data_IF_933446992131
#
_entry.id   IF_933446992131
#
_cell.length_a   1.000
_cell.length_b   1.000
_cell.length_c   1.000
_cell.angle_alpha   90.00
_cell.angle_beta   90.00
_cell.angle_gamma   90.00
#
_symmetry.space_group_name_H-M   'P 1'
#
loop_
_entity.id
_entity.type
_entity.pdbx_description
1 polymer ?
#
# COMPACT_ATOMS: atom_id res chain seq x y z
N UNK A 1 -2.48 37.94 -18.55
CA UNK A 1 -1.35 37.37 -18.47
C UNK A 1 -1.58 36.34 -17.38
N UNK A 2 -2.09 35.20 -17.88
CA UNK A 2 -2.34 33.97 -17.04
C UNK A 2 -1.30 33.46 -16.62
N UNK A 3 -0.88 33.22 -14.84
CA UNK A 3 0.09 32.60 -14.41
C UNK A 3 0.14 31.27 -15.07
N UNK A 4 0.71 30.69 -15.80
CA UNK A 4 0.69 29.10 -16.12
C UNK A 4 0.67 28.68 -14.94
N UNK A 5 0.18 27.36 -13.82
CA UNK A 5 0.83 26.87 -12.82
C UNK A 5 2.04 26.08 -13.43
N UNK A 6 3.43 26.48 -12.30
CA UNK A 6 4.21 25.48 -12.83
C UNK A 6 3.81 24.10 -12.49
N UNK A 7 3.78 23.44 -13.09
CA UNK A 7 3.69 22.08 -13.19
C UNK A 7 4.85 21.28 -12.12
N UNK A 8 4.56 21.17 -10.85
CA UNK A 8 5.79 20.77 -10.04
C UNK A 8 5.76 19.09 -10.41
N UNK A 9 6.89 18.71 -10.70
CA UNK A 9 7.48 17.62 -11.40
C UNK A 9 6.92 16.81 -10.33
N UNK A 10 5.77 15.77 -10.60
CA UNK A 10 6.10 14.50 -9.77
C UNK A 10 6.62 13.97 -9.30
N UNK A 11 6.95 13.92 -8.35
CA UNK A 11 8.17 12.92 -7.15
C UNK A 11 7.50 11.85 -7.51
N UNK A 12 8.11 10.87 -7.88
CA UNK A 12 7.69 9.35 -8.28
C UNK A 12 7.12 8.94 -6.89
N UNK A 13 6.51 7.67 -6.57
CA UNK A 13 5.71 7.61 -4.99
C UNK A 13 6.93 6.49 -5.17
N UNK A 14 7.40 6.31 -3.67
CA UNK A 14 8.08 4.96 -3.01
C UNK A 14 6.79 3.73 -2.72
N UNK A 15 6.67 2.77 -3.18
CA UNK A 15 6.02 1.57 -3.13
C UNK A 15 6.95 0.14 -3.02
N UNK A 16 6.20 -1.01 -2.28
CA UNK A 16 6.77 -2.21 -1.47
C UNK A 16 6.02 -2.23 -1.35
N UNK A 17 4.92 -3.19 -2.58
CA UNK A 17 3.92 -4.31 -2.47
C UNK A 17 4.02 -5.45 -3.09
N UNK A 18 3.15 -6.12 -2.57
CA UNK A 18 2.68 -7.32 -3.08
C UNK A 18 1.63 -7.97 -3.13
N UNK A 19 0.95 -8.06 -3.98
CA UNK A 19 -0.49 -8.57 -4.44
C UNK A 19 -0.69 -10.30 -4.57
N UNK A 20 -1.80 -10.72 -3.47
CA UNK A 20 -2.32 -11.91 -4.20
C UNK A 20 -3.46 -11.95 -5.01
N UNK A 21 -3.76 -12.43 -5.76
CA UNK A 21 -5.07 -12.15 -6.45
C UNK A 21 -5.32 -13.30 -7.17
N UNK A 22 -6.59 -13.81 -6.74
CA UNK A 22 -7.90 -14.71 -7.14
C UNK A 22 -9.18 -14.52 -7.78
N UNK A 23 -9.51 -12.88 -7.62
CA UNK A 23 -10.71 -12.28 -8.09
C UNK A 23 -10.27 -12.36 -9.62
N UNK A 24 -11.35 -12.72 -10.46
CA UNK A 24 -11.02 -12.67 -12.21
C UNK A 24 -11.14 -11.10 -12.77
N UNK A 25 -11.94 -10.16 -11.83
CA UNK A 25 -11.49 -8.70 -11.88
C UNK A 25 -11.52 -8.26 -11.29
N UNK A 26 -9.99 -8.03 -10.52
CA UNK A 26 -9.28 -7.53 -9.19
C UNK A 26 -9.88 -5.97 -9.67
N UNK A 27 -9.65 -5.57 -10.68
CA UNK A 27 -10.10 -3.59 -10.56
C UNK A 27 -10.84 -3.27 -10.49
N UNK A 28 -12.26 -4.61 -10.31
CA UNK A 28 -13.62 -3.89 -10.37
C UNK A 28 -13.76 -3.76 -8.48
N UNK A 29 -13.27 -5.20 -8.04
CA UNK A 29 -13.00 -5.42 -6.40
C UNK A 29 -12.48 -4.26 -5.76
N UNK A 30 -10.99 -3.51 -6.17
CA UNK A 30 -10.62 -2.52 -5.98
C UNK A 30 -11.56 -1.26 -5.62
N UNK A 31 -12.34 -1.06 -6.92
CA UNK A 31 -12.84 -0.20 -6.78
C UNK A 31 -14.15 0.11 -5.93
N UNK A 32 -14.69 -0.87 -5.54
CA UNK A 32 -16.02 -1.14 -4.30
C UNK A 32 -15.12 -1.25 -2.93
N UNK A 33 -14.09 -1.21 -2.82
CA UNK A 33 -13.48 -1.79 -1.65
C UNK A 33 -13.31 -0.31 -0.94
N UNK A 34 -14.57 -0.44 0.27
CA UNK A 34 -14.40 0.71 1.15
C UNK A 34 -13.74 0.27 2.70
N UNK A 35 -13.21 -1.29 2.73
CA UNK A 35 -12.70 -1.60 4.42
C UNK A 35 -11.76 -2.72 3.54
N UNK A 36 -11.19 -2.88 4.74
CA UNK A 36 -10.26 -4.15 4.33
C UNK A 36 -10.46 -5.23 5.86
N UNK A 37 -10.67 -6.69 5.46
CA UNK A 37 -10.32 -7.44 6.79
C UNK A 37 -9.16 -7.58 7.60
N UNK A 38 -9.63 -7.23 9.30
CA UNK A 38 -9.11 -6.94 9.98
C UNK A 38 -8.33 -8.29 10.49
N UNK A 39 -9.08 -9.08 10.77
CA UNK A 39 -9.13 -10.64 10.65
C UNK A 39 -8.16 -11.43 9.94
N UNK A 40 -8.82 -11.42 8.30
CA UNK A 40 -8.05 -11.72 7.26
C UNK A 40 -6.16 -11.02 7.56
N UNK A 41 -5.79 -10.28 7.72
CA UNK A 41 -4.93 -9.21 7.56
C UNK A 41 -4.17 -9.67 8.84
N UNK A 42 -4.84 -9.64 9.96
CA UNK A 42 -4.13 -10.37 11.35
C UNK A 42 -3.50 -11.67 11.17
N UNK A 43 -4.41 -12.60 10.75
CA UNK A 43 -3.78 -14.02 10.48
C UNK A 43 -2.71 -14.02 9.38
N UNK A 44 -2.53 -13.37 8.33
CA UNK A 44 -1.65 -13.31 7.03
C UNK A 44 -0.51 -12.42 7.83
N UNK A 45 -0.20 -11.50 8.55
CA UNK A 45 1.21 -10.49 9.03
C UNK A 45 1.71 -12.08 10.07
N UNK A 46 0.51 -12.53 10.84
CA UNK A 46 1.33 -13.80 11.93
C UNK A 46 2.04 -14.61 10.84
N UNK A 47 1.20 -14.97 9.63
CA UNK A 47 1.84 -15.87 8.54
C UNK A 47 2.98 -16.03 8.44
N UNK A 48 3.40 -14.44 7.42
CA UNK A 48 4.20 -13.94 6.57
C UNK A 48 6.03 -13.88 7.63
N UNK A 49 5.15 -13.38 8.95
CA UNK A 49 6.29 -13.08 9.94
C UNK A 49 6.46 -13.63 11.53
N UNK A 50 6.89 -14.99 11.19
CA UNK A 50 6.04 -16.13 12.20
C UNK A 50 6.89 -15.66 13.30
N UNK A 51 8.16 -15.03 13.06
CA UNK A 51 9.32 -14.69 14.47
C UNK A 51 9.05 -13.65 14.80
N UNK A 52 8.60 -12.63 14.44
CA UNK A 52 7.84 -11.29 15.10
C UNK A 52 6.52 -10.99 15.94
N UNK A 53 6.00 -10.17 16.53
CA UNK A 53 4.83 -9.90 17.32
C UNK A 53 4.33 -8.77 16.02
N UNK A 54 3.48 -8.93 16.04
CA UNK A 54 2.90 -7.68 14.71
C UNK A 54 1.74 -7.37 16.55
N UNK A 55 1.67 -5.90 16.36
CA UNK A 55 1.15 -4.75 17.53
C UNK A 55 0.33 -4.38 16.27
N UNK A 56 -1.37 -3.98 16.36
CA UNK A 56 -2.04 -3.85 15.11
C UNK A 56 -1.99 -1.70 15.67
N UNK A 57 -1.76 -1.09 14.45
CA UNK A 57 -1.61 -0.12 14.26
C UNK A 57 -2.97 0.73 13.59
N UNK A 58 -3.04 1.97 13.87
CA UNK A 58 -4.56 2.52 12.87
C UNK A 58 -4.26 2.40 11.50
N UNK A 59 -5.57 1.85 10.61
CA UNK A 59 -5.55 1.85 9.09
C UNK A 59 -4.98 3.29 8.63
N UNK A 60 -4.55 3.27 7.23
CA UNK A 60 -4.58 4.24 6.30
C UNK A 60 -4.78 3.73 4.97
N UNK A 61 -4.52 5.07 3.77
CA UNK A 61 -4.70 4.93 2.37
C UNK A 61 -3.49 4.15 1.86
N UNK A 62 -3.48 3.39 0.81
CA UNK A 62 -2.38 2.31 0.21
C UNK A 62 -1.64 3.44 0.43
N UNK A 63 -2.06 4.43 -0.45
CA UNK A 63 -1.02 6.02 -0.97
C UNK A 63 0.15 6.25 -0.01
N UNK A 64 -0.05 6.15 1.42
CA UNK A 64 0.69 6.19 1.96
C UNK A 64 1.53 5.17 3.04
N UNK A 65 0.87 3.64 3.06
CA UNK A 65 1.22 2.45 3.07
C UNK A 65 2.04 1.78 2.42
N UNK A 66 1.90 2.16 1.50
CA UNK A 66 2.90 1.60 0.08
C UNK A 66 4.14 1.59 0.31
N UNK A 67 4.95 2.66 0.67
CA UNK A 67 6.58 3.20 1.37
C UNK A 67 6.66 3.06 2.78
N UNK A 68 6.22 2.41 2.89
CA UNK A 68 6.43 1.89 4.92
C UNK A 68 7.80 1.73 5.04
N UNK A 69 8.15 2.03 6.47
CA UNK A 69 9.20 1.94 7.03
C UNK A 69 9.83 0.62 7.73
N UNK A 70 10.65 0.15 8.02
CA UNK A 70 11.35 -0.93 7.96
C UNK A 70 10.76 -1.79 9.26
N UNK A 71 10.10 -1.13 10.31
CA UNK A 71 9.27 -1.72 11.23
C UNK A 71 7.95 -2.06 10.67
N UNK A 72 7.55 -1.38 9.81
CA UNK A 72 5.44 -1.13 9.78
C UNK A 72 5.54 -2.29 8.26
N UNK A 73 4.39 -2.80 8.66
CA UNK A 73 3.91 -3.80 7.47
C UNK A 73 2.12 -3.35 7.34
N UNK A 74 1.58 -3.41 6.24
CA UNK A 74 0.12 -2.46 6.22
C UNK A 74 -0.04 -4.00 5.11
N UNK A 75 -1.58 -4.53 5.32
CA UNK A 75 -1.99 -5.40 4.88
C UNK A 75 -3.46 -5.13 4.60
N UNK A 76 -4.04 -5.10 2.87
CA UNK A 76 -5.19 -5.07 2.75
C UNK A 76 -5.81 -6.05 2.39
N UNK A 77 -6.84 -6.83 2.86
CA UNK A 77 -7.95 -7.90 2.31
C UNK A 77 -9.28 -7.66 2.00
N UNK A 78 -9.29 -7.75 0.90
CA UNK A 78 -10.89 -7.46 -0.04
C UNK A 78 -11.12 -8.80 -0.46
N UNK A 79 -12.16 -9.66 -0.84
CA UNK A 79 -13.00 -10.19 -1.91
C UNK A 79 -12.17 -10.79 -2.82
N UNK A 80 -11.18 -11.81 -2.64
CA UNK A 80 -10.14 -12.46 -3.66
C UNK A 80 -9.08 -11.66 -4.04
N UNK A 81 -8.90 -10.74 -3.68
CA UNK A 81 -7.57 -9.56 -3.52
C UNK A 81 -6.98 -9.01 -2.19
N UNK A 82 -5.58 -9.63 -2.10
CA UNK A 82 -4.78 -9.42 -0.99
C UNK A 82 -3.70 -9.28 -1.12
N UNK A 83 -3.28 -7.57 -0.48
CA UNK A 83 -2.04 -6.33 -0.66
C UNK A 83 -1.37 -6.67 0.60
N UNK A 84 0.17 -6.97 0.74
CA UNK A 84 1.04 -6.55 1.50
C UNK A 84 1.90 -5.46 1.53
N UNK A 85 1.86 -4.71 2.04
CA UNK A 85 3.04 -3.45 2.01
C UNK A 85 4.39 -3.71 3.29
N UNK A 86 4.93 -3.77 2.78
CA UNK A 86 6.52 -4.15 3.72
C UNK A 86 7.81 -3.79 2.87
N UNK A 87 8.78 -2.82 3.65
CA UNK A 87 10.01 -2.60 3.02
C UNK A 87 11.05 -4.00 2.31
N UNK A 88 10.80 -5.13 3.28
CA UNK A 88 11.46 -6.18 3.08
C UNK A 88 11.28 -6.93 1.12
N UNK A 89 9.99 -6.46 0.13
CA UNK A 89 9.62 -6.06 -0.66
C UNK A 89 10.45 -5.86 -1.89
N UNK A 90 10.92 -4.68 -1.67
CA UNK A 90 11.98 -3.59 -2.26
C UNK A 90 13.80 -4.63 -2.61
N UNK A 91 13.51 -5.51 -3.61
CA UNK A 91 14.68 -6.43 -3.76
C UNK A 91 15.16 -5.95 -5.05
N UNK A 92 16.39 -5.83 -5.44
CA UNK A 92 16.62 -5.16 -6.93
C UNK A 92 16.68 -6.83 -7.67
N UNK A 93 16.27 -7.96 -6.88
CA UNK A 93 16.40 -9.05 -8.27
C UNK A 93 14.58 -9.89 -7.55
N UNK A 94 13.40 -9.72 -7.53
CA UNK A 94 12.38 -9.51 -7.38
C UNK A 94 12.17 -11.51 -7.46
N UNK A 95 12.67 -11.81 -8.58
CA UNK A 95 12.42 -13.30 -8.86
C UNK A 95 12.93 -14.15 -8.01
N UNK A 96 14.08 -13.64 -7.26
CA UNK A 96 14.21 -14.51 -5.77
C UNK A 96 13.73 -14.40 -4.75
N UNK A 97 12.77 -13.77 -4.42
CA UNK A 97 11.85 -13.73 -3.62
C UNK A 97 11.18 -15.61 -2.75
N UNK A 98 11.41 -15.12 -1.55
CA UNK A 98 11.01 -16.87 -1.22
C UNK A 98 9.88 -16.90 -1.54
N UNK A 99 9.32 -18.49 -1.98
CA UNK A 99 7.77 -19.11 -1.66
C UNK A 99 7.07 -18.60 -0.41
N UNK A 100 7.82 -18.68 0.60
CA UNK A 100 6.56 -17.74 1.87
C UNK A 100 6.14 -16.74 1.78
N UNK A 101 6.72 -15.75 0.58
CA UNK A 101 6.37 -14.36 -0.13
C UNK A 101 5.83 -14.41 -1.21
N UNK A 102 6.17 -15.56 -1.91
CA UNK A 102 5.32 -15.02 -3.70
C UNK A 102 4.19 -15.97 -3.50
N UNK A 103 4.31 -16.82 -2.42
CA UNK A 103 2.62 -18.18 -2.65
C UNK A 103 2.38 -18.50 -1.21
N UNK A 104 2.20 -17.44 -0.60
CA UNK A 104 1.56 -17.86 1.49
C UNK A 104 -0.09 -18.23 1.17
N UNK A 105 -0.87 -17.52 -0.03
CA UNK A 105 -2.08 -17.82 0.25
C UNK A 105 -2.60 -18.84 -1.28
N UNK A 106 -1.69 -19.37 -1.54
CA UNK A 106 -1.82 -20.30 -2.83
C UNK A 106 -2.35 -19.78 -3.97
N UNK A 107 -2.59 -18.51 -4.74
CA UNK A 107 -3.03 -17.48 -5.21
C UNK A 107 -3.17 -17.98 -6.39
N UNK A 108 -3.86 -17.28 -7.11
CA UNK A 108 -4.19 -17.78 -9.03
C UNK A 108 -2.85 -16.47 -9.58
N UNK A 109 -3.07 -15.40 -9.11
CA UNK A 109 -1.81 -14.70 -9.98
C UNK A 109 -1.13 -13.36 -7.97
N UNK A 110 -0.01 -13.69 -8.58
CA UNK A 110 1.00 -12.81 -7.41
C UNK A 110 1.43 -11.50 -7.97
N UNK A 111 1.33 -10.25 -7.73
CA UNK A 111 2.39 -9.16 -8.77
C UNK A 111 3.27 -8.33 -7.40
N UNK A 112 4.10 -8.48 -7.69
CA UNK A 112 5.06 -7.19 -6.90
C UNK A 112 5.17 -6.26 -8.25
N UNK A 113 5.12 -5.07 -7.02
CA UNK A 113 5.73 -3.44 -7.56
C UNK A 113 6.51 -2.95 -6.21
N UNK A 114 7.42 -2.58 -6.89
CA UNK A 114 8.36 -2.13 -5.72
C UNK A 114 8.77 -0.79 -6.42
N UNK A 115 8.55 0.78 -6.15
CA UNK A 115 10.15 1.83 -6.74
C UNK A 115 10.07 2.54 -5.39
N UNK A 116 11.37 3.16 -5.77
CA UNK A 116 12.82 4.18 -5.08
C UNK A 116 12.59 5.27 -5.64
N UNK A 117 12.04 6.73 -5.98
CA UNK A 117 12.17 7.66 -6.13
C UNK A 117 13.57 8.16 -5.73
N UNK A 118 13.94 7.78 -4.99
CA UNK A 118 15.56 8.43 -4.39
C UNK A 118 16.66 8.35 -5.21
N UNK A 119 16.52 7.17 -5.88
CA UNK A 119 17.41 6.13 -7.00
C UNK A 119 16.62 6.14 -8.06
N UNK A 120 15.86 6.65 -8.10
CA UNK A 120 15.02 6.31 -9.60
C UNK A 120 14.71 5.06 -10.21
N UNK A 121 14.58 4.20 -9.02
CA UNK A 121 14.73 2.37 -9.03
C UNK A 121 12.86 2.25 -9.23
N UNK A 122 12.58 1.28 -10.17
CA UNK A 122 11.41 0.75 -10.24
C UNK A 122 11.31 -0.93 -10.77
N UNK A 123 11.16 -1.64 -9.98
CA UNK A 123 10.64 -3.11 -10.68
C UNK A 123 9.52 -3.64 -9.94
N UNK A 124 9.38 -4.71 -10.89
CA UNK A 124 7.64 -5.76 -10.87
C UNK A 124 8.33 -7.21 -11.02
N UNK A 125 7.41 -8.01 -10.83
CA UNK A 125 7.62 -9.32 -11.06
C UNK A 125 6.46 -10.07 -10.95
N UNK A 126 5.75 -11.21 -11.63
CA UNK A 126 4.57 -11.64 -12.02
C UNK A 126 4.83 -12.99 -11.56
N UNK A 127 4.34 -13.50 -11.16
CA UNK A 127 4.35 -15.22 -10.50
C UNK A 127 2.45 -16.24 -11.16
N UNK A 128 1.99 -17.14 -11.74
CA UNK A 128 0.92 -17.56 -11.74
C UNK A 128 0.97 -18.61 -11.18
N UNK A 129 0.29 -19.11 -10.18
CA UNK A 129 0.30 -19.88 -9.43
C UNK A 129 1.25 -20.37 -8.98
N UNK A 130 1.78 -20.01 -8.48
CA UNK A 130 3.16 -19.96 -8.04
C UNK A 130 4.44 -19.94 -8.85
N UNK A 131 4.40 -20.12 -10.05
CA UNK A 131 5.47 -20.62 -11.15
C UNK A 131 5.93 -18.95 -11.01
N UNK A 132 6.85 -18.70 -11.31
CA UNK A 132 7.72 -17.37 -11.94
C UNK A 132 6.77 -17.36 -13.49
N UNK A 133 6.79 -16.07 -14.00
CA UNK A 133 6.58 -15.31 -14.98
C UNK A 133 7.39 -14.52 -15.66
N UNK A 134 7.29 -13.58 -14.84
CA UNK A 134 7.93 -11.96 -15.53
C UNK A 134 9.04 -11.33 -14.52
N UNK A 135 9.63 -10.64 -14.57
CA UNK A 135 10.48 -10.12 -13.69
C UNK A 135 11.54 -8.72 -14.22
N UNK A 136 10.85 -7.68 -13.78
CA UNK A 136 11.84 -6.62 -14.64
C UNK A 136 12.52 -5.56 -13.15
N UNK A 137 13.54 -4.90 -12.93
CA UNK A 137 14.26 -4.23 -11.99
C UNK A 137 15.48 -3.68 -12.48
N UNK A 138 15.47 -2.30 -12.26
CA UNK A 138 16.22 -1.52 -13.21
C UNK A 138 16.20 0.17 -12.46
N UNK A 139 17.59 0.74 -12.61
CA UNK A 139 17.49 2.14 -12.35
C UNK A 139 17.07 2.51 -13.95
N UNK A 140 17.43 4.06 -14.48
CA UNK A 140 17.56 4.18 -15.94
C UNK A 140 18.60 3.82 -16.96
N UNK A 141 19.61 3.72 -15.66
CA UNK A 141 21.33 3.14 -17.27
C UNK A 141 22.06 2.24 -16.56
N UNK A 142 21.08 1.31 -15.64
CA UNK A 142 21.34 -0.41 -15.04
C UNK A 142 20.31 -0.90 -14.56
N UNK A 143 20.03 -2.25 -15.94
CA UNK A 143 19.82 -3.47 -15.45
C UNK A 143 19.54 -4.56 -14.44
N UNK A 144 19.33 -4.24 -13.12
CA UNK A 144 19.40 -5.88 -12.31
C UNK A 144 18.56 -6.74 -12.59
N UNK A 145 17.37 -6.94 -13.35
CA UNK A 145 16.94 -7.96 -13.73
C UNK A 145 16.49 -7.61 -14.56
N UNK A 146 16.26 -8.65 -16.18
CA UNK A 146 14.86 -8.49 -16.45
C UNK A 146 15.28 -10.14 -17.14
N UNK A 147 14.26 -10.87 -16.53
CA UNK A 147 14.03 -12.34 -17.03
C UNK A 147 12.62 -12.82 -17.24
N UNK A 148 12.39 -13.97 -17.90
CA UNK A 148 10.99 -14.16 -18.39
C UNK A 148 10.41 -13.61 -20.04
N UNK A 149 9.30 -13.83 -19.91
CA UNK A 149 8.75 -13.12 -21.72
C UNK A 149 8.43 -11.44 -21.41
N UNK A 150 8.80 -10.55 -22.50
CA UNK A 150 7.88 -9.62 -21.74
C UNK A 150 6.09 -9.77 -22.47
N UNK A 151 5.51 -8.98 -21.42
CA UNK A 151 4.20 -8.93 -21.81
C UNK A 151 3.75 -7.43 -22.54
N UNK A 152 2.22 -7.83 -23.55
CA UNK A 152 2.13 -6.68 -24.46
C UNK A 152 1.82 -5.73 -24.23
N UNK A 153 1.76 -5.38 -22.90
CA UNK A 153 0.90 -4.05 -22.33
C UNK A 153 2.55 -3.10 -22.01
N UNK A 154 3.96 -3.80 -22.10
CA UNK A 154 5.19 -3.60 -22.00
C UNK A 154 5.53 -3.04 -23.92
N UNK A 155 5.13 -3.07 -24.32
CA UNK A 155 5.91 -2.60 -25.86
C UNK A 155 5.71 -1.18 -25.84
N UNK A 156 4.62 0.07 -25.62
CA UNK A 156 5.09 1.12 -25.87
C UNK A 156 6.29 1.68 -25.61
N UNK A 157 7.21 0.99 -23.83
CA UNK A 157 7.80 1.53 -23.34
C UNK A 157 9.38 1.15 -24.08
N UNK A 158 9.37 -0.33 -24.48
CA UNK A 158 10.45 -0.69 -25.35
C UNK A 158 10.41 -0.02 -26.58
N UNK A 159 9.47 0.12 -27.26
CA UNK A 159 9.09 1.29 -28.73
C UNK A 159 9.53 2.75 -28.35
N UNK A 160 9.78 2.74 -27.20
CA UNK A 160 10.06 4.36 -26.86
C UNK A 160 9.32 5.31 -26.74
N UNK A 161 7.98 5.10 -26.66
CA UNK A 161 6.51 6.07 -26.70
C UNK A 161 6.38 6.59 -25.07
N UNK A 162 7.62 6.00 -24.19
CA UNK A 162 7.88 6.56 -22.28
C UNK A 162 8.86 7.63 -22.89
N UNK A 163 9.28 8.21 -23.41
CA UNK A 163 10.53 8.51 -23.09
C UNK A 163 11.02 9.27 -21.90
N UNK A 164 12.25 9.37 -21.44
CA UNK A 164 13.16 9.89 -20.15
C UNK A 164 12.89 11.50 -20.42
N UNK A 165 12.46 12.17 -19.73
CA UNK A 165 12.13 13.99 -19.44
C UNK A 165 14.23 14.29 -18.97
N UNK A 166 14.47 14.54 -19.42
CA UNK A 166 15.83 15.72 -18.62
C UNK A 166 15.82 17.09 -18.67
N UNK A 167 16.23 17.70 -17.67
CA UNK A 167 16.43 19.30 -18.04
C UNK A 167 17.11 19.39 -18.99
N UNK A 168 16.39 21.06 -19.49
CA UNK A 168 17.17 21.41 -20.83
C UNK A 168 18.82 21.38 -20.10
N UNK A 169 19.68 21.48 -21.69
CA UNK A 169 21.22 21.37 -21.90
C UNK A 169 21.57 20.27 -21.22
N UNK A 170 20.73 19.47 -20.53
CA UNK A 170 21.05 17.93 -20.12
C UNK A 170 21.01 16.80 -21.34
N UNK A 171 22.19 16.21 -21.88
CA UNK A 171 21.82 15.05 -22.80
C UNK A 171 21.98 13.91 -22.03
N UNK A 172 20.79 13.02 -22.46
CA UNK A 172 20.52 11.37 -22.42
C UNK A 172 21.74 10.70 -21.93
N UNK A 173 21.87 9.79 -21.28
CA UNK A 173 23.52 8.83 -21.09
C UNK A 173 23.09 7.93 -22.58
N UNK A 174 23.79 7.80 -23.01
CA UNK A 174 23.47 6.51 -24.26
C UNK A 174 23.02 4.98 -23.63
N UNK A 175 23.32 4.85 -22.67
CA UNK A 175 22.89 3.34 -22.19
C UNK A 175 21.77 3.73 -21.27
N UNK A 176 21.10 4.75 -21.54
CA UNK A 176 19.55 4.85 -20.89
C UNK A 176 18.72 4.36 -21.37
N UNK A 177 17.73 3.43 -20.59
CA UNK A 177 16.59 2.84 -20.72
C UNK A 177 15.61 4.29 -21.75
N UNK A 178 15.06 3.46 -22.52
CA UNK A 178 14.02 4.59 -23.39
C UNK A 178 12.97 4.73 -22.64
N UNK A 179 12.67 4.77 -21.25
CA UNK A 179 11.55 4.66 -20.25
C UNK A 179 12.63 4.93 -18.93
N UNK A 180 11.36 5.58 -17.75
CA UNK A 180 12.06 5.92 -16.59
C UNK A 180 11.44 4.43 -15.79
N UNK A 181 12.14 3.60 -15.01
CA UNK A 181 12.17 2.34 -14.43
C UNK A 181 10.48 2.23 -13.18
N UNK A 182 10.82 3.92 -12.46
CA UNK A 182 9.48 3.55 -11.69
C UNK A 182 8.54 3.76 -12.94
N UNK A 183 8.01 4.77 -13.76
CA UNK A 183 6.63 4.45 -14.99
C UNK A 183 6.72 3.47 -15.17
N UNK A 184 7.54 2.50 -15.60
CA UNK A 184 6.89 1.23 -16.16
C UNK A 184 7.06 0.12 -14.90
N UNK A 185 7.20 0.36 -13.61
CA UNK A 185 6.57 -0.55 -12.71
C UNK A 185 4.96 -0.26 -12.42
N UNK A 186 4.77 1.13 -12.11
CA UNK A 186 3.35 1.80 -12.30
C UNK A 186 2.87 0.99 -13.46
N UNK A 187 2.92 1.45 -14.81
CA UNK A 187 1.98 0.87 -15.76
C UNK A 187 2.17 -0.53 -15.74
N UNK A 188 2.74 -1.43 -14.88
CA UNK A 188 2.68 -2.98 -14.33
C UNK A 188 1.90 -2.50 -13.53
N UNK A 189 1.51 -2.22 -12.41
CA UNK A 189 0.37 -1.72 -11.20
C UNK A 189 -0.90 -1.67 -11.74
N UNK A 190 -0.92 -0.76 -12.77
CA UNK A 190 -1.96 0.31 -13.80
C UNK A 190 -2.36 -0.97 -14.26
N UNK A 191 -1.97 -1.99 -15.32
CA UNK A 191 -2.42 -3.28 -16.14
C UNK A 191 -3.13 -4.39 -14.95
N UNK A 192 -2.17 -4.72 -13.99
CA UNK A 192 -2.96 -5.44 -13.29
C UNK A 192 -4.06 -5.36 -12.04
N UNK A 193 -3.78 -3.94 -11.81
CA UNK A 193 -4.74 -3.54 -10.46
C UNK A 193 -5.44 -2.20 -10.73
N UNK A 194 -5.39 -1.61 -11.76
CA UNK A 194 -6.06 -0.45 -12.03
C UNK A 194 -5.86 0.87 -11.35
N UNK A 195 -4.88 1.00 -10.92
CA UNK A 195 -4.14 2.11 -10.20
C UNK A 195 -2.83 2.63 -10.60
N UNK A 196 -2.24 3.88 -10.29
CA UNK A 196 -0.82 4.37 -10.14
C UNK A 196 -0.69 4.96 -8.82
N UNK A 197 0.38 4.68 -7.72
CA UNK A 197 0.79 5.80 -6.58
C UNK A 197 1.27 7.21 -6.72
N UNK A 198 1.77 7.40 -8.36
CA UNK A 198 2.07 8.51 -8.48
C UNK A 198 1.14 9.69 -9.37
N UNK A 199 0.72 10.52 -8.58
CA UNK A 199 0.07 11.67 -8.98
C UNK A 199 -1.84 11.94 -9.37
N UNK A 200 -2.07 12.72 -9.99
CA UNK A 200 -3.69 12.34 -9.81
C UNK A 200 -4.15 11.21 -10.69
N UNK A 201 -5.23 10.14 -10.22
CA UNK A 201 -5.89 8.99 -10.82
C UNK A 201 -6.64 9.58 -12.21
N UNK A 202 -6.40 9.56 -13.39
CA UNK A 202 -6.98 9.29 -14.52
C UNK A 202 -8.36 8.82 -14.52
N UNK A 203 -8.84 9.80 -15.10
CA UNK A 203 -10.28 8.96 -15.62
C UNK A 203 -10.64 6.84 -15.56
N UNK A 204 -11.30 6.66 -14.73
CA UNK A 204 -11.58 5.15 -14.52
C UNK A 204 -10.63 4.68 -13.71
N UNK A 205 -9.20 4.99 -13.20
CA UNK A 205 -8.16 4.63 -12.71
C UNK A 205 -9.30 4.74 -11.00
N UNK A 206 -8.92 3.77 -10.21
CA UNK A 206 -8.72 3.69 -9.09
C UNK A 206 -7.94 4.46 -8.04
N UNK A 207 -8.83 5.32 -6.78
CA UNK A 207 -7.46 6.30 -6.32
C UNK A 207 -7.34 5.75 -5.04
N UNK A 208 -5.68 5.22 -5.31
CA UNK A 208 -5.26 5.04 -4.16
C UNK A 208 -5.13 5.36 -2.69
N UNK A 209 -5.90 6.66 -2.48
CA UNK A 209 -6.42 7.29 -1.26
C UNK A 209 -7.57 6.77 -0.57
N UNK A 210 -8.33 5.82 -1.51
CA UNK A 210 -9.65 5.54 -1.36
C UNK A 210 -9.16 4.04 -0.87
N UNK A 211 -8.34 3.09 -1.06
CA UNK A 211 -8.10 1.90 -0.92
C UNK A 211 -7.97 2.09 0.69
N UNK A 212 -8.07 0.92 1.69
CA UNK A 212 -8.22 1.00 3.13
C UNK A 212 -7.14 0.22 3.16
N UNK A 213 -5.85 0.03 3.98
CA UNK A 213 -5.38 -1.49 4.69
C UNK A 213 -5.25 -0.91 6.12
N UNK A 214 -4.91 -2.63 6.69
CA UNK A 214 -4.69 -2.98 8.35
C UNK A 214 -3.19 -2.37 7.96
N UNK A 215 -2.77 -1.84 9.31
CA UNK A 215 -1.46 -1.34 9.63
C UNK A 215 -1.16 -2.63 10.80
N UNK A 216 0.35 -2.38 10.85
CA UNK A 216 1.10 -3.01 11.81
C UNK A 216 2.03 -3.13 12.17
N UNK A 217 2.67 -2.46 13.89
CA UNK A 217 3.97 -2.41 14.19
C UNK A 217 4.66 -3.97 14.08
N UNK A 218 5.86 -4.53 13.49
CA UNK A 218 6.52 -5.22 13.97
C UNK A 218 7.83 -5.41 15.22
N UNK A 219 7.52 -6.01 15.99
CA UNK A 219 8.38 -6.34 17.32
C UNK A 219 9.42 -7.43 17.07
N UNK A 220 10.26 -7.38 17.77
CA UNK A 220 10.83 -9.02 18.12
C UNK A 220 10.39 -9.05 19.62
N UNK A 221 9.92 -9.70 19.50
CA UNK A 221 8.99 -10.61 20.80
C UNK A 221 9.87 -10.58 21.97
N UNK A 222 9.24 -9.78 23.09
CA UNK A 222 9.13 -9.10 24.19
C UNK A 222 9.88 -7.82 24.05
N UNK A 223 9.94 -7.13 23.12
CA UNK A 223 10.17 -5.92 22.50
C UNK A 223 9.29 -5.25 22.78
N UNK A 224 7.80 -5.37 22.26
CA UNK A 224 6.48 -4.47 22.55
C UNK A 224 6.28 -3.42 23.25
N UNK A 225 5.88 -2.62 23.56
CA UNK A 225 5.33 -1.74 24.22
C UNK A 225 4.58 -2.16 25.34
N UNK A 226 4.26 -2.44 26.34
CA UNK A 226 3.75 -2.97 27.66
C UNK A 226 2.55 -1.51 27.62
N UNK A 227 1.30 -2.17 27.24
CA UNK A 227 -0.22 -1.79 27.37
C UNK A 227 -0.25 -0.63 28.17
N UNK A 228 0.18 0.60 28.13
CA UNK A 228 -0.32 1.39 29.14
C UNK A 228 -1.62 0.87 29.77
N UNK A 229 -1.18 0.90 31.18
CA UNK A 229 -1.98 0.67 32.12
C UNK A 229 -2.72 2.49 32.30
N UNK A 230 -3.87 2.80 31.51
CA UNK A 230 -4.47 4.21 31.43
C UNK A 230 -5.04 3.60 33.13
N UNK A 231 -4.83 4.51 34.26
CA UNK A 231 -5.65 4.27 35.20
C UNK A 231 -6.88 4.59 34.92
N UNK A 232 -7.99 3.69 35.26
CA UNK A 232 -9.31 4.13 35.59
C UNK A 232 -9.79 5.58 36.12
N UNK A 233 -9.77 6.13 35.87
CA UNK A 233 -10.08 7.51 36.96
C UNK A 233 -11.30 6.93 37.57
N UNK A 234 -11.63 6.48 38.82
CA UNK A 234 -12.85 6.53 39.20
C UNK A 234 -13.59 7.11 39.66
N UNK A 235 -14.54 6.94 38.74
CA UNK A 235 -15.59 8.61 38.68
C UNK A 235 -16.02 8.28 40.23
N UNK A 236 -16.25 9.59 40.81
CA UNK A 236 -16.06 9.86 42.36
C UNK A 236 -17.78 9.14 42.24
N UNK A 237 -17.50 8.27 43.72
CA UNK A 237 -18.94 7.41 44.18
C UNK A 237 -19.87 8.42 43.96
N UNK A 238 -21.41 8.35 43.65
CA UNK A 238 -22.20 9.10 44.19
C UNK A 238 -22.78 9.07 45.07
N UNK A 239 -22.31 9.63 46.29
CA UNK A 239 -22.90 10.00 47.15
C UNK A 239 -24.27 10.10 47.64
N UNK A 240 -24.91 9.29 48.39
CA UNK A 240 -25.90 8.94 48.68
C UNK A 240 -26.78 9.86 48.96
N UNK A 241 -27.42 11.13 48.60
CA UNK A 241 -28.45 11.88 48.80
C UNK A 241 -29.59 11.31 48.82
N UNK A 242 -30.02 11.08 50.00
CA UNK A 242 -31.48 11.40 50.40
C UNK A 242 -31.77 12.23 49.53
N UNK A 243 -33.50 11.58 49.27
CA UNK A 243 -34.43 12.58 48.73
C UNK A 243 -35.39 13.53 49.69
N UNK A 244 -34.82 14.80 49.42
CA UNK A 244 -35.58 15.87 49.99
C UNK A 244 -37.28 15.70 49.45
N UNK A 245 -38.09 16.62 49.94
CA UNK A 245 -39.44 16.48 50.69
C UNK A 245 -40.12 17.63 49.74
N UNK A 246 -41.03 17.14 48.86
CA UNK A 246 -42.05 17.74 48.29
C UNK A 246 -42.64 18.78 48.64
N UNK A 247 -42.31 20.30 48.36
CA UNK A 247 -44.01 21.28 49.20
C UNK A 247 -44.60 21.18 48.17
N UNK A 248 -46.11 21.01 49.09
CA UNK A 248 -47.19 21.67 49.02
C UNK A 248 -47.75 22.94 48.32
N UNK A 249 -48.49 23.04 46.85
CA UNK A 249 -49.12 23.88 46.40
C UNK A 249 -50.04 24.56 47.38
N UNK A 250 -50.06 25.61 48.30
CA UNK A 250 -51.19 25.87 48.66
C UNK A 250 -51.98 27.30 47.87
N UNK A 251 -52.93 27.12 47.45
CA UNK A 251 -54.02 27.62 46.76
C UNK A 251 -54.42 28.86 47.57
N UNK A 252 -54.13 30.00 47.44
CA UNK A 252 -55.27 31.01 47.96
C UNK A 252 -55.77 31.56 46.61
N UNK A 253 -57.12 31.39 46.94
CA UNK A 253 -58.30 32.17 46.00
C UNK A 253 -58.34 33.91 46.45
N UNK A 254 -58.49 34.72 45.85
CA UNK A 254 -59.59 35.96 46.29
C UNK A 254 -60.56 36.32 45.44
N UNK A 255 -61.75 36.72 46.00
CA UNK A 255 -63.06 37.73 45.92
C UNK A 255 -61.99 38.62 45.33
#
# INVERSE_FOLDING_TARGET
MEVTEREVPVVGAKASTIWYVDAPDPISVLREATTSDWNAASALVGRLYPHLTAVPLEQGPISTSAGVDDDHVFIGCYPGVTVVCGSNLSVPTPSTLPESVTRPLASEHTYLVASDPEHAWGAFAYWERGEFRRSFSATPVYIYEDVGLPLVWERPFWAGDHPLIYPPGVMPDPQSLPFHPQEFAEAANAEWLGFRYTGAPKPGELDPNALPVCGFTMYVPGQEPQPQNVPVQNAPAADSAEPAPRPKKRWFSRK
#
